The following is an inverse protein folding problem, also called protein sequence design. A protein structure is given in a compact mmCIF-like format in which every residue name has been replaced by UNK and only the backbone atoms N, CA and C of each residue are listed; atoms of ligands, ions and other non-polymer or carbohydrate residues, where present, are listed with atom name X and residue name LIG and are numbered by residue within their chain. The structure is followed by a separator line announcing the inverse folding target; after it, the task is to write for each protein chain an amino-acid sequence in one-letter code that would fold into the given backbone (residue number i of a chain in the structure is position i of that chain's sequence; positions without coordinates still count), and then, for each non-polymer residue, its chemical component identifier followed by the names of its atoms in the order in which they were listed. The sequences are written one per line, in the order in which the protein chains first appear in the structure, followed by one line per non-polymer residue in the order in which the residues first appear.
data_IF_385079899822
#
_entry.id   IF_385079899822
#
_cell.length_a   1.000
_cell.length_b   1.000
_cell.length_c   1.000
_cell.angle_alpha   90.00
_cell.angle_beta   90.00
_cell.angle_gamma   90.00
#
_symmetry.space_group_name_H-M   'P 1'
#
loop_
_entity.id
_entity.type
_entity.pdbx_description
1 polymer ?
#
# COMPACT_ATOMS: atom_id res chain seq x y z
N UNK A 1 -13.60 15.62 -2.82
CA UNK A 1 -13.21 14.39 -2.83
C UNK A 1 -12.94 14.57 -4.64
N UNK A 2 -12.25 13.34 -5.15
CA UNK A 2 -11.95 12.50 -6.54
C UNK A 2 -12.47 11.20 -6.06
N UNK A 3 -13.08 10.71 -7.00
CA UNK A 3 -14.12 9.50 -7.34
C UNK A 3 -13.14 8.80 -7.74
N UNK A 4 -13.31 7.33 -7.58
CA UNK A 4 -13.11 6.82 -8.58
C UNK A 4 -12.92 6.49 -10.31
N UNK A 5 -14.41 7.00 -10.67
CA UNK A 5 -14.10 7.42 -11.72
C UNK A 5 -13.75 9.14 -11.93
N UNK A 6 -12.45 9.30 -11.87
CA UNK A 6 -12.15 10.94 -11.86
C UNK A 6 -12.56 11.39 -13.36
N UNK A 7 -12.66 10.81 -14.22
CA UNK A 7 -13.19 11.20 -15.66
C UNK A 7 -14.22 11.89 -15.76
N UNK A 8 -15.09 11.27 -15.05
CA UNK A 8 -16.80 12.25 -15.43
C UNK A 8 -16.42 13.48 -14.07
N UNK A 9 -15.54 13.76 -13.40
CA UNK A 9 -14.93 15.19 -12.99
C UNK A 9 -14.48 15.87 -13.48
N UNK A 10 -13.88 15.71 -14.39
CA UNK A 10 -12.74 16.52 -15.47
C UNK A 10 -13.61 17.03 -16.80
N UNK A 11 -14.33 18.65 -16.34
CA UNK A 11 -15.65 18.73 -17.29
C UNK A 11 -14.76 20.22 -18.41
N UNK A 12 -13.85 20.30 -18.56
CA UNK A 12 -13.27 21.25 -19.12
C UNK A 12 -12.57 20.93 -20.40
N UNK A 13 -11.80 21.79 -21.62
CA UNK A 13 -10.99 21.18 -22.04
C UNK A 13 -9.80 21.19 -22.34
N UNK A 14 -9.01 22.04 -21.95
CA UNK A 14 -7.64 22.05 -21.45
C UNK A 14 -7.59 21.99 -19.54
N UNK A 15 -5.90 21.44 -19.11
CA UNK A 15 -5.41 21.41 -18.30
C UNK A 15 -5.64 22.39 -16.72
N UNK A 16 -5.87 23.74 -18.11
CA UNK A 16 -5.70 25.20 -17.73
C UNK A 16 -7.18 25.48 -16.84
N UNK A 17 -7.47 25.12 -17.89
CA UNK A 17 -8.96 25.68 -17.42
C UNK A 17 -9.57 24.93 -16.35
N UNK A 18 -9.30 23.63 -16.10
CA UNK A 18 -10.02 22.26 -15.00
C UNK A 18 -9.37 22.76 -13.98
N UNK A 19 -8.10 23.18 -13.76
CA UNK A 19 -7.54 24.07 -12.10
C UNK A 19 -8.50 25.40 -12.29
N UNK A 20 -8.19 26.34 -13.08
CA UNK A 20 -8.75 27.71 -12.61
C UNK A 20 -10.32 27.29 -12.62
N UNK A 21 -11.70 26.41 -13.71
CA UNK A 21 -12.51 26.53 -12.88
C UNK A 21 -13.22 26.18 -11.34
N UNK A 22 -12.42 25.45 -11.10
CA UNK A 22 -12.96 25.32 -9.35
C UNK A 22 -12.84 26.26 -8.21
N UNK A 23 -11.52 27.01 -8.71
CA UNK A 23 -11.53 28.43 -8.22
C UNK A 23 -12.17 29.67 -8.79
N UNK A 24 -12.94 29.73 -10.17
CA UNK A 24 -13.70 30.99 -10.62
C UNK A 24 -15.28 30.79 -9.94
N UNK A 25 -15.64 29.50 -9.84
CA UNK A 25 -16.77 28.74 -9.38
C UNK A 25 -16.64 29.56 -7.69
N UNK A 26 -15.96 29.57 -7.08
CA UNK A 26 -15.79 30.00 -5.60
C UNK A 26 -15.37 31.71 -5.50
N UNK A 27 -15.48 32.30 -6.86
CA UNK A 27 -14.75 33.47 -6.67
C UNK A 27 -13.35 34.50 -6.41
N UNK A 28 -12.43 33.23 -6.49
CA UNK A 28 -11.50 33.97 -6.74
C UNK A 28 -10.88 35.13 -7.81
N UNK A 29 -10.05 35.80 -7.25
CA UNK A 29 -9.47 37.04 -8.30
C UNK A 29 -8.78 36.30 -9.09
N UNK A 30 -8.64 36.75 -10.58
CA UNK A 30 -7.53 36.26 -11.72
C UNK A 30 -5.64 36.20 -11.06
N UNK A 31 -5.46 37.09 -10.15
CA UNK A 31 -4.07 36.70 -9.79
C UNK A 31 -4.16 36.01 -8.79
N UNK A 32 -4.75 35.06 -7.90
CA UNK A 32 -5.15 34.17 -6.84
C UNK A 32 -5.07 33.15 -7.85
N UNK A 33 -5.76 32.97 -8.78
CA UNK A 33 -5.88 31.85 -9.50
C UNK A 33 -5.06 31.58 -10.49
N UNK A 34 -3.94 32.34 -11.23
CA UNK A 34 -2.94 32.54 -11.81
C UNK A 34 -1.70 31.84 -11.29
N UNK A 35 -1.35 32.40 -9.35
CA UNK A 35 -0.63 32.01 -8.94
C UNK A 35 -0.70 30.74 -7.99
N UNK A 36 -2.12 30.21 -7.70
CA UNK A 36 -2.45 29.20 -7.08
C UNK A 36 -2.33 27.92 -8.37
N UNK A 37 -2.81 28.55 -9.62
CA UNK A 37 -2.67 27.39 -10.65
C UNK A 37 -1.21 26.63 -10.68
N UNK A 38 -0.30 27.70 -11.14
CA UNK A 38 0.90 27.77 -10.85
C UNK A 38 2.04 26.62 -10.13
N UNK A 39 1.32 26.73 -8.56
CA UNK A 39 1.57 26.19 -7.61
C UNK A 39 1.41 25.22 -7.17
N UNK A 40 -0.15 24.35 -7.57
CA UNK A 40 -0.70 23.19 -7.75
C UNK A 40 0.01 22.52 -9.17
N UNK A 41 0.01 23.03 -10.11
CA UNK A 41 0.87 21.99 -11.07
C UNK A 41 2.21 21.84 -10.70
N UNK A 42 3.18 22.57 -9.53
CA UNK A 42 4.35 21.74 -9.58
C UNK A 42 3.86 20.72 -8.62
N UNK A 43 3.00 20.67 -7.45
CA UNK A 43 2.65 19.99 -6.20
C UNK A 43 2.09 18.68 -7.55
N UNK A 44 1.08 18.24 -8.21
CA UNK A 44 0.98 17.80 -8.93
C UNK A 44 2.07 16.96 -10.18
N UNK A 45 2.95 17.33 -10.25
CA UNK A 45 3.82 17.09 -11.19
C UNK A 45 3.11 17.14 -13.22
N UNK A 46 2.46 18.32 -12.98
CA UNK A 46 1.78 18.50 -14.21
C UNK A 46 1.91 19.89 -15.32
N UNK A 47 3.28 20.11 -14.66
CA UNK A 47 4.35 21.29 -15.25
C UNK A 47 4.40 21.34 -16.59
N UNK A 48 4.31 21.95 -17.61
CA UNK A 48 4.02 22.10 -18.80
C UNK A 48 2.98 21.27 -19.72
N UNK A 49 2.37 21.09 -19.15
CA UNK A 49 0.91 20.39 -19.17
C UNK A 49 -0.50 21.32 -19.37
N UNK A 50 0.03 22.78 -19.04
CA UNK A 50 -0.91 23.41 -18.73
C UNK A 50 -2.09 23.46 -19.76
N UNK A 51 -1.65 23.77 -21.18
CA UNK A 51 -2.28 24.49 -22.20
C UNK A 51 -2.73 23.12 -23.00
N UNK A 52 -2.19 21.61 -22.52
CA UNK A 52 -2.94 20.80 -23.48
C UNK A 52 -4.38 20.16 -23.14
N UNK A 53 -5.06 19.46 -24.22
CA UNK A 53 -6.18 19.12 -24.07
C UNK A 53 -6.31 17.96 -23.18
N UNK A 54 -7.31 17.88 -22.19
CA UNK A 54 -7.54 16.83 -21.54
C UNK A 54 -7.59 15.23 -21.86
N UNK A 55 -8.04 15.18 -22.96
CA UNK A 55 -8.09 13.58 -23.61
C UNK A 55 -6.79 13.74 -24.46
N UNK A 56 -5.73 14.42 -24.59
CA UNK A 56 -4.28 13.91 -24.71
C UNK A 56 -3.72 13.46 -23.34
N UNK A 57 -4.23 13.29 -22.18
CA UNK A 57 -3.08 12.61 -21.31
C UNK A 57 -3.45 11.74 -21.00
N UNK A 58 -2.15 11.05 -20.37
CA UNK A 58 -2.83 9.80 -19.99
C UNK A 58 -3.55 9.56 -18.73
N UNK A 59 -3.91 8.43 -18.21
CA UNK A 59 -4.72 7.87 -17.27
C UNK A 59 -4.32 8.91 -15.68
N UNK A 60 -3.04 8.36 -15.80
CA UNK A 60 -2.28 9.09 -14.37
C UNK A 60 -2.02 10.48 -14.44
N UNK A 61 -1.84 11.31 -15.40
CA UNK A 61 -2.28 12.75 -16.05
C UNK A 61 -3.50 13.01 -15.53
N UNK A 62 -4.41 12.35 -16.11
CA UNK A 62 -6.14 12.73 -15.66
C UNK A 62 -6.45 12.69 -14.30
N UNK A 63 -5.77 11.47 -13.89
CA UNK A 63 -6.02 11.51 -12.13
C UNK A 63 -5.67 12.78 -11.47
N UNK A 64 -4.15 12.88 -11.85
CA UNK A 64 -3.42 14.32 -11.06
C UNK A 64 -3.88 15.27 -11.53
N UNK A 65 -4.86 15.57 -12.52
CA UNK A 65 -5.71 17.02 -12.79
C UNK A 65 -6.63 16.73 -11.71
N UNK A 66 -7.53 15.68 -11.91
CA UNK A 66 -8.37 15.77 -11.03
C UNK A 66 -7.76 16.03 -9.26
N UNK A 67 -6.47 15.39 -8.96
CA UNK A 67 -6.42 16.06 -7.75
C UNK A 67 -5.96 17.65 -7.63
N UNK A 68 -5.69 18.10 -8.95
CA UNK A 68 -5.35 19.26 -9.18
C UNK A 68 -6.26 20.24 -8.97
N UNK A 69 -7.26 20.09 -9.55
CA UNK A 69 -8.88 20.88 -9.52
C UNK A 69 -9.22 20.54 -8.22
N UNK A 70 -9.22 19.97 -7.37
CA UNK A 70 -9.19 20.24 -5.64
C UNK A 70 -8.54 20.56 -5.37
N UNK A 71 -7.44 20.58 -5.13
CA UNK A 71 -5.81 20.68 -4.27
C UNK A 71 -5.70 22.46 -4.60
N UNK A 72 -6.55 23.33 -5.95
CA UNK A 72 -6.40 24.50 -6.22
C UNK A 72 -7.34 25.42 -5.09
N UNK A 73 -8.39 24.51 -4.61
CA UNK A 73 -9.50 25.65 -3.85
C UNK A 73 -8.81 25.59 -2.32
N UNK A 74 -7.22 24.68 -1.93
CA UNK A 74 -6.31 24.54 -0.63
C UNK A 74 -7.41 24.03 0.06
N UNK A 75 -7.70 22.95 0.07
CA UNK A 75 -8.64 22.29 1.24
C UNK A 75 -7.66 21.66 2.24
N UNK A 76 -8.69 21.49 3.57
CA UNK A 76 -8.22 21.29 4.74
C UNK A 76 -7.74 19.61 4.86
N UNK A 77 -9.04 19.22 3.77
CA UNK A 77 -9.16 17.57 3.88
C UNK A 77 -9.09 17.21 2.44
N UNK A 78 -8.68 16.09 1.64
CA UNK A 78 -8.78 15.46 0.68
C UNK A 78 -9.64 14.31 1.10
N UNK A 79 -10.28 13.38 0.20
CA UNK A 79 -11.19 12.47 0.00
C UNK A 79 -10.79 11.79 -1.43
N UNK A 80 -10.25 10.73 -1.38
CA UNK A 80 -9.68 9.98 -2.70
C UNK A 80 -10.39 8.46 -2.71
N UNK A 81 -10.98 8.30 -3.27
CA UNK A 81 -12.14 6.85 -3.59
C UNK A 81 -11.69 6.19 -4.68
N UNK A 82 -10.85 4.87 -4.12
CA UNK A 82 -10.21 3.87 -5.51
C UNK A 82 -9.65 5.03 -6.15
N UNK A 83 -8.53 5.40 -5.78
CA UNK A 83 -7.69 6.56 -6.26
C UNK A 83 -7.11 5.70 -7.79
N UNK A 84 -6.77 4.18 -6.99
CA UNK A 84 -5.82 3.71 -7.96
C UNK A 84 -6.30 2.55 -9.17
N UNK A 85 -7.82 2.37 -9.40
CA UNK A 85 -8.31 1.71 -9.88
C UNK A 85 -8.10 1.39 -11.44
N UNK A 86 -7.60 2.60 -11.56
CA UNK A 86 -7.12 2.43 -13.43
C UNK A 86 -6.01 2.94 -13.71
N UNK A 87 -4.93 2.57 -12.86
CA UNK A 87 -3.35 3.06 -12.82
C UNK A 87 -2.66 1.51 -12.66
N UNK A 88 -1.56 1.71 -13.56
CA UNK A 88 -0.61 0.78 -13.36
C UNK A 88 0.27 0.75 -12.54
N UNK A 89 0.95 -0.13 -11.81
CA UNK A 89 1.64 -0.13 -10.95
C UNK A 89 3.08 1.15 -10.34
N UNK A 90 3.40 1.68 -11.60
CA UNK A 90 4.31 2.73 -11.51
C UNK A 90 3.77 3.88 -11.33
N UNK A 91 2.23 4.19 -11.99
CA UNK A 91 0.90 5.07 -11.62
C UNK A 91 0.49 4.92 -10.13
N UNK A 92 0.68 4.08 -9.53
CA UNK A 92 0.02 3.97 -8.36
C UNK A 92 1.15 3.80 -7.36
N UNK A 93 2.38 3.61 -7.24
CA UNK A 93 3.43 4.43 -6.87
C UNK A 93 3.77 5.71 -6.86
N UNK A 94 3.53 6.38 -7.68
CA UNK A 94 3.64 7.88 -8.25
C UNK A 94 2.21 8.52 -7.38
N UNK A 95 1.08 8.03 -6.94
CA UNK A 95 0.16 8.78 -7.07
C UNK A 95 0.03 8.81 -5.22
N UNK A 96 0.71 7.35 -5.25
CA UNK A 96 1.00 7.27 -2.97
C UNK A 96 1.49 8.25 -3.09
N UNK A 97 3.06 8.82 -3.37
CA UNK A 97 4.18 9.39 -3.41
C UNK A 97 3.54 10.48 -3.33
N UNK A 98 2.61 11.13 -4.05
CA UNK A 98 2.19 12.42 -4.22
C UNK A 98 0.78 12.69 -2.81
N UNK A 99 0.47 11.56 -2.74
CA UNK A 99 -0.70 12.08 -1.88
C UNK A 99 0.22 12.00 0.06
N UNK A 100 1.47 11.29 -0.03
CA UNK A 100 2.27 10.92 1.04
C UNK A 100 2.52 12.94 1.22
N UNK A 101 3.11 13.69 -0.01
CA UNK A 101 4.06 14.90 -0.19
C UNK A 101 2.89 15.84 0.57
N UNK A 102 1.91 15.46 0.01
CA UNK A 102 0.87 16.00 0.37
C UNK A 102 0.12 16.22 1.99
N UNK A 103 0.26 15.06 2.59
CA UNK A 103 0.17 15.42 3.85
C UNK A 103 1.32 16.28 4.62
N UNK A 104 2.50 15.07 4.52
CA UNK A 104 3.75 15.53 5.31
C UNK A 104 4.39 17.05 5.24
N UNK A 105 4.39 17.31 3.79
CA UNK A 105 4.89 18.79 3.41
C UNK A 105 4.42 19.95 3.68
N UNK A 106 2.83 19.61 3.18
CA UNK A 106 1.66 20.54 3.08
C UNK A 106 0.36 20.55 4.44
N UNK A 107 0.24 19.74 5.02
CA UNK A 107 -0.66 19.55 6.36
C UNK A 107 -2.01 19.60 5.94
N UNK A 108 -2.01 19.09 4.46
CA UNK A 108 -3.03 18.39 3.86
C UNK A 108 -3.92 16.79 4.77
N UNK A 109 -4.68 17.04 5.77
CA UNK A 109 -5.67 15.40 5.69
C UNK A 109 -6.04 14.85 4.78
N UNK A 110 -5.48 13.48 4.24
CA UNK A 110 -5.97 12.25 3.43
C UNK A 110 -6.03 11.46 3.85
N UNK A 111 -7.57 11.38 2.85
CA UNK A 111 -8.54 10.19 3.66
C UNK A 111 -8.67 9.08 2.06
N UNK A 112 -8.18 8.14 2.23
CA UNK A 112 -8.02 7.24 1.28
C UNK A 112 -9.10 6.01 1.16
N UNK A 113 -9.95 5.44 0.16
CA UNK A 113 -10.64 4.59 0.39
C UNK A 113 -10.26 3.85 -0.87
N UNK A 114 -9.40 2.69 -0.35
CA UNK A 114 -8.76 1.45 -1.09
C UNK A 114 -9.20 0.09 -0.24
N UNK A 115 -9.29 -0.77 -1.40
CA UNK A 115 -8.71 -2.11 -1.47
C UNK A 115 -7.46 -2.72 -1.30
N UNK A 116 -6.74 -2.21 -2.08
CA UNK A 116 -5.34 -2.30 -2.09
C UNK A 116 -4.41 -2.13 -1.26
N UNK A 117 -3.97 -2.33 0.06
CA UNK A 117 -3.57 -2.53 0.96
C UNK A 117 -1.70 -1.98 1.06
N UNK A 118 -1.74 -2.92 0.45
CA UNK A 118 -0.16 -3.06 -0.54
C UNK A 118 0.38 -1.80 -0.65
N UNK A 119 -0.36 -0.97 -1.44
CA UNK A 119 0.35 0.25 -2.29
C UNK A 119 -0.08 1.11 -0.83
N UNK A 120 -0.86 1.82 -0.22
CA UNK A 120 -1.34 2.39 0.87
C UNK A 120 -0.35 2.41 1.74
N UNK A 121 -0.46 1.55 2.45
CA UNK A 121 0.19 1.08 3.75
C UNK A 121 1.21 2.03 4.16
N UNK A 122 2.27 2.33 3.39
CA UNK A 122 3.63 2.75 4.00
C UNK A 122 3.49 4.14 3.87
N UNK A 123 1.82 4.75 3.66
CA UNK A 123 1.58 6.36 3.43
C UNK A 123 0.75 6.45 4.60
N UNK A 124 0.44 5.54 5.12
CA UNK A 124 -1.02 5.12 6.07
C UNK A 124 -0.33 5.57 7.70
N UNK A 125 -1.01 6.65 8.32
CA UNK A 125 -0.50 6.35 9.91
C UNK A 125 -2.00 6.13 10.54
N UNK A 126 -2.92 5.74 10.11
CA UNK A 126 -4.03 5.46 10.82
C UNK A 126 -5.34 4.58 9.73
N UNK A 127 -6.05 3.81 10.41
CA UNK A 127 -6.52 2.57 9.36
C UNK A 127 -8.12 2.80 9.97
N UNK A 128 -9.47 2.73 9.12
CA UNK A 128 -10.33 2.40 9.45
C UNK A 128 -10.93 1.28 9.07
N UNK A 129 -11.18 0.37 9.46
CA UNK A 129 -11.33 -1.36 8.81
C UNK A 129 -13.33 -1.45 8.87
N UNK A 130 -14.08 -1.08 7.91
CA UNK A 130 -15.56 -1.02 7.37
C UNK A 130 -15.94 -2.55 6.88
N UNK A 131 -16.65 -2.76 8.12
CA UNK A 131 -17.86 -4.39 7.85
C UNK A 131 -19.18 -4.27 8.29
N UNK A 132 -19.69 -4.60 6.97
CA UNK A 132 -21.35 -3.99 6.90
C UNK A 132 -21.93 -2.96 6.86
N UNK A 133 -21.16 -2.01 6.18
CA UNK A 133 -22.03 -0.59 6.56
C UNK A 133 -21.24 0.37 7.92
N UNK A 134 -20.83 -0.45 8.89
CA UNK A 134 -20.42 -0.30 10.38
C UNK A 134 -18.90 -0.07 10.52
N UNK A 135 -17.82 0.84 11.00
CA UNK A 135 -16.82 0.88 11.20
C UNK A 135 -16.51 -0.20 12.60
N UNK A 136 -15.64 -1.18 12.06
CA UNK A 136 -15.21 -2.61 13.19
C UNK A 136 -13.86 -2.08 13.67
N UNK A 137 -13.06 -1.27 13.66
CA UNK A 137 -11.97 -1.10 13.85
C UNK A 137 -11.37 0.41 13.65
N UNK A 138 -11.17 1.11 14.30
CA UNK A 138 -10.14 2.58 13.66
C UNK A 138 -9.15 2.66 15.07
N UNK A 139 -8.06 2.42 14.60
CA UNK A 139 -6.75 2.85 15.06
C UNK A 139 -5.92 3.02 14.28
N UNK A 140 -4.35 2.80 14.62
CA UNK A 140 -3.13 2.50 13.83
C UNK A 140 -2.92 1.37 13.01
N UNK A 141 -2.46 1.54 12.51
CA UNK A 141 -2.24 0.43 11.22
C UNK A 141 -2.01 -1.24 11.11
N UNK A 142 -0.92 -1.46 12.02
CA UNK A 142 -0.51 -2.70 13.38
C UNK A 142 -2.06 -3.32 13.59
N UNK A 143 -2.35 -2.00 14.50
CA UNK A 143 -3.68 -2.67 15.43
C UNK A 143 -4.67 -2.76 15.00
N UNK A 144 -4.82 -2.55 13.84
CA UNK A 144 -6.16 -2.75 12.78
C UNK A 144 -5.66 -4.15 11.68
N UNK A 145 -4.80 -3.91 11.33
CA UNK A 145 -4.33 -5.52 10.69
C UNK A 145 -4.01 -6.43 11.37
N UNK A 146 -3.79 -6.53 12.71
CA UNK A 146 -3.90 -7.05 13.86
C UNK A 146 -5.41 -7.56 13.87
N UNK A 147 -6.55 -6.69 13.98
CA UNK A 147 -7.54 -7.05 13.98
C UNK A 147 -8.17 -7.84 12.93
N UNK A 148 -7.67 -7.60 11.89
CA UNK A 148 -8.48 -8.38 10.78
C UNK A 148 -7.76 -9.98 10.54
N UNK A 149 -6.42 -10.01 11.13
CA UNK A 149 -6.27 -11.34 11.18
C UNK A 149 -6.97 -12.37 12.18
N UNK A 150 -7.02 -11.76 13.65
CA UNK A 150 -7.46 -12.47 14.54
C UNK A 150 -8.93 -12.43 14.82
N UNK A 151 -9.55 -11.57 13.86
CA UNK A 151 -11.10 -12.15 13.57
C UNK A 151 -11.48 -12.45 11.65
N UNK A 152 -10.13 -13.02 11.20
CA UNK A 152 -10.38 -13.27 10.15
C UNK A 152 -11.09 -12.45 9.37
N UNK A 153 -11.41 -11.01 9.03
CA UNK A 153 -11.74 -10.45 8.26
C UNK A 153 -10.57 -10.22 7.38
N UNK A 154 -11.15 -10.29 5.72
CA UNK A 154 -10.29 -9.40 4.96
C UNK A 154 -9.17 -10.19 4.46
N UNK A 155 -8.83 -11.01 5.25
CA UNK A 155 -7.41 -11.77 5.30
C UNK A 155 -6.57 -11.79 4.06
N UNK A 156 -7.46 -12.08 3.10
CA UNK A 156 -6.85 -11.90 1.81
C UNK A 156 -5.92 -11.03 1.32
N UNK A 157 -6.63 -9.46 1.66
CA UNK A 157 -5.99 -8.34 1.51
C UNK A 157 -4.91 -8.08 2.82
N UNK A 158 -4.37 -8.84 3.50
CA UNK A 158 -3.40 -8.53 4.15
C UNK A 158 -2.32 -8.68 3.94
N UNK A 159 -1.23 -7.52 3.95
CA UNK A 159 0.39 -8.31 3.46
C UNK A 159 0.83 -9.37 4.09
N UNK A 160 1.01 -10.07 2.45
CA UNK A 160 2.00 -12.00 2.98
C UNK A 160 3.43 -11.73 4.66
N UNK A 161 4.17 -10.31 4.48
CA UNK A 161 5.11 -10.26 5.59
C UNK A 161 4.43 -10.09 6.73
N UNK A 162 2.96 -9.16 7.10
CA UNK A 162 2.24 -9.15 8.20
C UNK A 162 1.37 -10.60 8.31
N UNK A 163 0.83 -11.66 8.03
CA UNK A 163 0.42 -12.44 7.97
C UNK A 163 1.72 -13.70 8.51
N UNK A 164 2.90 -13.47 8.00
CA UNK A 164 4.31 -14.26 8.34
C UNK A 164 4.72 -13.67 9.41
N UNK A 165 4.58 -12.73 10.05
CA UNK A 165 4.53 -12.28 11.23
C UNK A 165 3.99 -12.63 12.55
N UNK A 166 2.42 -12.49 11.99
CA UNK A 166 1.65 -13.33 13.24
C UNK A 166 1.82 -14.33 13.30
N UNK A 167 1.56 -15.57 11.99
CA UNK A 167 2.22 -16.73 12.65
C UNK A 167 3.16 -16.77 13.31
N UNK A 168 4.72 -15.94 13.03
CA UNK A 168 5.77 -16.59 14.04
C UNK A 168 5.59 -16.07 14.91
N UNK A 169 4.54 -14.99 15.49
CA UNK A 169 4.22 -14.62 16.76
C UNK A 169 3.51 -15.90 17.52
N UNK A 170 2.40 -16.58 17.18
CA UNK A 170 1.78 -17.45 17.58
C UNK A 170 2.34 -18.52 17.47
N UNK A 171 3.85 -18.69 16.79
CA UNK A 171 4.65 -19.98 16.84
C UNK A 171 5.85 -19.75 18.35
N UNK A 172 6.04 -18.50 19.39
CA UNK A 172 6.46 -17.98 20.11
C UNK A 172 7.94 -17.39 19.61
N UNK A 173 7.48 -17.24 18.92
CA UNK A 173 9.07 -16.07 17.84
C UNK A 173 8.45 -14.54 17.88
N UNK A 174 9.30 -13.52 18.83
CA UNK A 174 9.20 -12.09 18.88
C UNK A 174 9.93 -11.45 17.70
N UNK A 175 9.58 -9.83 17.56
CA UNK A 175 9.81 -8.96 16.71
C UNK A 175 9.21 -8.06 17.58
N UNK A 176 10.15 -7.13 17.75
CA UNK A 176 10.34 -5.46 18.44
C UNK A 176 8.87 -4.59 17.36
N UNK A 177 8.77 -4.65 16.09
CA UNK A 177 7.90 -4.29 15.64
C UNK A 177 7.06 -5.25 14.68
N UNK A 178 6.02 -5.30 13.76
CA UNK A 178 5.13 -5.56 13.52
C UNK A 178 5.39 -5.36 11.83
N UNK A 179 5.75 -6.30 11.13
CA UNK A 179 6.03 -6.17 9.62
C UNK A 179 5.21 -5.94 8.60
N UNK A 180 5.26 -4.36 8.48
CA UNK A 180 4.10 -3.66 7.49
C UNK A 180 5.00 -3.89 5.73
N UNK A 181 6.30 -3.76 5.57
CA UNK A 181 6.96 -3.88 4.49
C UNK A 181 8.37 -5.48 4.38
N UNK A 182 8.44 -5.22 3.23
CA UNK A 182 10.14 -6.57 3.10
C UNK A 182 10.83 -6.31 4.24
N UNK A 183 11.22 -4.52 3.65
CA UNK A 183 12.10 -4.18 5.03
C UNK A 183 11.76 -4.41 6.33
N UNK A 184 10.98 -4.05 6.64
CA UNK A 184 10.59 -4.13 8.31
C UNK A 184 10.55 -6.00 8.59
N UNK A 185 10.23 -6.81 7.42
CA UNK A 185 10.31 -7.88 8.05
C UNK A 185 11.57 -8.51 7.74
N UNK A 186 12.76 -8.15 7.17
CA UNK A 186 14.18 -8.72 6.83
C UNK A 186 14.67 -8.39 8.59
N UNK A 187 14.72 -6.83 8.92
CA UNK A 187 15.12 -6.27 9.91
C UNK A 187 14.33 -7.39 11.16
N UNK A 188 13.16 -7.97 11.23
CA UNK A 188 12.71 -8.81 12.36
C UNK A 188 13.09 -10.04 12.26
N UNK A 189 13.58 -10.20 11.27
CA UNK A 189 14.20 -11.72 11.02
C UNK A 189 15.45 -12.44 11.59
N UNK A 190 16.67 -10.77 11.40
CA UNK A 190 17.50 -10.52 11.59
C UNK A 190 17.54 -10.86 13.58
N UNK A 191 16.69 -9.85 13.89
CA UNK A 191 16.53 -9.62 15.13
C UNK A 191 15.94 -11.54 16.04
N UNK A 192 15.30 -12.26 15.36
CA UNK A 192 14.60 -13.49 15.53
C UNK A 192 15.88 -14.51 15.50
N UNK A 193 17.00 -14.54 14.77
CA UNK A 193 18.10 -15.08 14.47
C UNK A 193 19.01 -14.87 15.48
N UNK A 194 19.12 -13.72 15.90
CA UNK A 194 20.35 -13.35 17.09
C UNK A 194 19.25 -13.93 17.94
N UNK A 195 18.85 -13.27 18.39
CA UNK A 195 18.02 -14.13 20.19
C UNK A 195 17.94 -15.88 19.47
N UNK A 196 17.66 -16.10 18.74
CA UNK A 196 18.35 -17.70 18.44
C UNK A 196 19.13 -17.93 18.99
N UNK A 197 20.24 -17.80 18.62
CA UNK A 197 21.63 -17.96 18.79
C UNK A 197 22.03 -17.21 20.06
N UNK A 198 21.96 -16.33 20.93
CA UNK A 198 21.86 -16.17 22.11
C UNK A 198 21.83 -17.18 23.11
N UNK A 199 20.47 -17.44 22.26
CA UNK A 199 20.23 -18.69 23.33
C UNK A 199 20.37 -20.23 23.09
N UNK A 200 21.12 -20.04 22.38
CA UNK A 200 21.31 -21.33 22.18
C UNK A 200 22.98 -21.36 22.61
N UNK A 201 23.60 -20.29 22.72
CA UNK A 201 25.00 -20.29 23.33
C UNK A 201 24.78 -20.35 24.84
N UNK A 202 23.99 -19.68 25.50
CA UNK A 202 23.38 -19.28 26.96
C UNK A 202 22.74 -21.17 27.45
N UNK A 203 22.51 -21.89 26.63
CA UNK A 203 22.06 -22.64 27.10
C UNK A 203 23.27 -24.11 26.54
N UNK A 204 23.76 -23.83 25.59
CA UNK A 204 25.02 -24.66 25.17
C UNK A 204 26.25 -24.97 26.01
N UNK A 205 26.30 -24.11 27.69
CA UNK A 205 27.40 -24.00 28.18
C UNK A 205 26.94 -24.68 29.22
N UNK A 206 25.54 -25.63 29.63
CA UNK A 206 25.11 -26.68 30.71
C UNK A 206 25.40 -27.52 30.71
N UNK A 207 26.36 -28.02 28.93
CA UNK A 207 25.88 -29.63 29.14
C UNK A 207 27.10 -30.21 27.94
N UNK A 208 28.24 -29.89 28.96
CA UNK A 208 29.54 -30.46 28.64
C UNK A 208 30.21 -31.36 30.12
N UNK A 209 29.35 -32.31 30.29
CA UNK A 209 29.87 -33.34 30.69
C UNK A 209 28.80 -35.10 30.72
N UNK A 210 29.38 -35.61 29.99
CA UNK A 210 28.74 -36.98 29.86
C UNK A 210 28.98 -38.12 29.03
N UNK A 211 29.44 -38.45 28.44
CA UNK A 211 29.29 -39.57 27.68
C UNK A 211 28.90 -39.85 26.10
N UNK A 212 29.53 -40.38 25.04
CA UNK A 212 30.03 -41.31 24.01
C UNK A 212 28.53 -42.19 24.09
N UNK A 213 27.58 -42.44 23.06
CA UNK A 213 27.46 -43.64 22.50
C UNK A 213 26.87 -43.63 21.35
N UNK A 214 27.42 -43.77 20.08
CA UNK A 214 27.06 -43.76 18.90
C UNK A 214 25.38 -43.95 18.34
N UNK A 215 25.63 -43.43 17.55
CA UNK A 215 24.58 -44.10 16.78
C UNK A 215 24.05 -43.25 15.55
N UNK A 216 24.58 -44.05 14.13
CA UNK A 216 24.27 -43.43 12.80
C UNK A 216 22.90 -43.34 12.35
N UNK A 217 22.68 -42.24 11.89
CA UNK A 217 21.53 -41.79 11.45
C UNK A 217 21.68 -41.78 9.63
N UNK A 218 20.92 -43.08 9.35
CA UNK A 218 21.29 -43.24 7.40
C UNK A 218 19.89 -42.48 6.88
N UNK A 219 21.10 -41.45 5.50
CA UNK A 219 20.65 -40.23 5.18
C UNK A 219 19.60 -41.54 3.99
N UNK A 220 18.20 -41.31 3.73
CA UNK A 220 17.62 -41.65 2.52
C UNK A 220 17.51 -40.05 1.98
N UNK A 221 17.92 -40.36 0.43
CA UNK A 221 17.67 -39.33 -0.37
C UNK A 221 16.17 -38.77 -1.23
N UNK A 222 15.79 -38.06 -1.30
CA UNK A 222 14.48 -37.13 -1.73
C UNK A 222 14.67 -37.95 -2.86
N UNK A 223 13.71 -38.36 -3.07
CA UNK A 223 13.15 -38.68 -4.86
C UNK A 223 12.64 -37.32 -5.37
N UNK A 224 13.25 -36.86 -6.49
CA UNK A 224 12.57 -36.22 -7.61
C UNK A 224 11.08 -36.86 -8.07
N UNK A 225 10.03 -36.28 -8.41
CA UNK A 225 9.34 -36.34 -9.04
C UNK A 225 9.17 -35.88 -10.61
N UNK A 226 9.96 -36.74 -11.06
CA UNK A 226 9.81 -35.89 -12.38
C UNK A 226 8.63 -36.85 -13.36
N UNK A 227 7.87 -36.90 -14.28
CA UNK A 227 7.23 -37.32 -15.25
C UNK A 227 5.88 -37.77 -14.71
N UNK A 228 5.09 -37.18 -15.48
CA UNK A 228 3.36 -37.57 -16.11
C UNK A 228 3.29 -36.98 -17.17
N UNK A 229 3.75 -37.38 -18.29
CA UNK A 229 3.51 -37.34 -19.65
C UNK A 229 2.46 -38.06 -20.14
N UNK A 230 1.48 -38.60 -20.54
CA UNK A 230 0.08 -38.07 -21.24
C UNK A 230 0.22 -39.61 -21.32
N UNK A 231 -1.17 -39.88 -21.84
CA UNK A 231 -1.68 -41.17 -23.19
C UNK A 231 -3.20 -40.57 -22.95
N UNK A 232 -3.26 -40.40 -24.82
CA UNK A 232 -4.83 -40.09 -25.39
C UNK A 232 -5.63 -41.01 -25.24
N UNK A 233 -6.75 -40.78 -25.74
CA UNK A 233 -7.46 -42.19 -26.14
C UNK A 233 -9.16 -41.95 -25.75
N UNK A 234 -10.20 -41.22 -26.93
CA UNK A 234 -10.51 -42.01 -27.80
C UNK A 234 -12.16 -42.10 -27.48
N UNK A 235 -13.09 -41.17 -28.56
CA UNK A 235 -14.20 -41.57 -29.22
C UNK A 235 -15.23 -41.73 -28.67
N UNK A 236 -16.29 -41.22 -28.78
CA UNK A 236 -18.03 -41.75 -29.18
C UNK A 236 -18.98 -40.83 -28.09
N UNK A 237 -19.55 -40.23 -28.45
CA UNK A 237 -20.60 -40.11 -29.00
C UNK A 237 -21.46 -38.36 -28.78
#
# INVERSE_FOLDING_TARGET
VVLADYDTQLVTMTVREEVAFAMENRGYDRETIRTRSEEVFKQVGLVGLEDRKITSLSGGQRQRLAIASVLATNPTVLVLDEPTSSLDPDGTAELYRLVGDLNEKHGITVVVIDHDLHAVLPYANRMALMVDGSIACDDDVPTTLRYMYEHNIHVDALPSVFTTYMELEQAGFHSDEPWLSIESAIKGLHQIEMAHAIQKEVHGESSSTTNQSNTVVNKQPIQRVDDVQGKDGGAHA
#
